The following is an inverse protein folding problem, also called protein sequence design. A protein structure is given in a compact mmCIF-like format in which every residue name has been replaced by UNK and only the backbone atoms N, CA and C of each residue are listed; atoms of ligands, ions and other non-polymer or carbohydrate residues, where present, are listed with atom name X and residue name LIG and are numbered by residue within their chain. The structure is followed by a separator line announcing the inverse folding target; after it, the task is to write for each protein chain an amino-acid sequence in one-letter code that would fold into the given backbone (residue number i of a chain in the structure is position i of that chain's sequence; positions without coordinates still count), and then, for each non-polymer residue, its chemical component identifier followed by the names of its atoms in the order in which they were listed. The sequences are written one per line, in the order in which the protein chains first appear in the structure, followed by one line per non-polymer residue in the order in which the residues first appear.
data_IF_536319485264
#
_entry.id   IF_536319485264
#
_cell.length_a   1.000
_cell.length_b   1.000
_cell.length_c   1.000
_cell.angle_alpha   90.00
_cell.angle_beta   90.00
_cell.angle_gamma   90.00
#
_symmetry.space_group_name_H-M   'P 1'
#
loop_
_entity.id
_entity.type
_entity.pdbx_description
1 polymer ?
#
# COMPACT_ATOMS: atom_id res chain seq x y z
N UNK A 1 18.51 3.25 -23.36
CA UNK A 1 17.46 2.87 -23.01
C UNK A 1 16.59 2.47 -24.39
N UNK A 2 16.05 0.80 -24.40
CA UNK A 2 15.34 0.54 -25.84
C UNK A 2 13.62 1.24 -25.52
N UNK A 3 12.93 1.00 -26.62
CA UNK A 3 11.85 1.66 -27.19
C UNK A 3 11.29 1.17 -25.85
N UNK A 4 10.97 -0.12 -25.18
CA UNK A 4 10.24 -0.77 -24.48
C UNK A 4 10.47 0.07 -23.08
N UNK A 5 11.74 -0.15 -22.62
CA UNK A 5 12.47 0.69 -21.30
C UNK A 5 11.86 2.16 -21.27
N UNK A 6 11.98 2.41 -22.60
CA UNK A 6 11.39 4.13 -22.01
C UNK A 6 9.74 4.61 -22.01
N UNK A 7 9.27 3.68 -22.88
CA UNK A 7 7.47 3.39 -23.22
C UNK A 7 7.18 3.09 -21.58
N UNK A 8 7.57 2.18 -21.20
CA UNK A 8 7.39 1.32 -19.84
C UNK A 8 7.52 2.83 -18.63
N UNK A 9 8.36 3.05 -18.67
CA UNK A 9 9.00 4.64 -18.04
C UNK A 9 7.88 5.39 -18.10
N UNK A 10 7.48 5.83 -19.60
CA UNK A 10 6.45 6.79 -19.47
C UNK A 10 4.76 6.10 -18.78
N UNK A 11 4.65 5.16 -18.79
CA UNK A 11 3.65 4.41 -18.07
C UNK A 11 3.69 4.85 -16.55
N UNK A 12 4.99 4.03 -16.22
CA UNK A 12 5.08 4.04 -14.68
C UNK A 12 4.75 5.29 -14.43
N UNK A 13 5.48 6.23 -14.56
CA UNK A 13 5.69 7.88 -14.23
C UNK A 13 3.86 8.04 -13.92
N UNK A 14 3.35 8.40 -15.29
CA UNK A 14 1.78 8.56 -15.24
C UNK A 14 1.23 7.75 -14.20
N UNK A 15 1.17 6.38 -14.29
CA UNK A 15 0.48 5.15 -13.07
C UNK A 15 0.70 6.31 -11.37
N UNK A 16 2.16 6.56 -11.07
CA UNK A 16 2.09 6.94 -10.18
C UNK A 16 1.74 8.59 -9.69
N UNK A 17 1.36 9.27 -10.89
CA UNK A 17 1.09 10.98 -11.00
C UNK A 17 -0.67 10.18 -10.96
N UNK A 18 -1.11 9.27 -11.28
CA UNK A 18 -2.93 8.80 -11.38
C UNK A 18 -3.09 8.61 -9.94
N UNK A 19 -2.37 8.49 -8.98
CA UNK A 19 -2.34 8.08 -7.50
C UNK A 19 -2.42 9.44 -6.76
N UNK A 20 -2.08 10.42 -7.10
CA UNK A 20 -1.35 11.38 -6.26
C UNK A 20 -2.93 11.71 -5.73
N UNK A 21 -2.75 12.54 -4.20
CA UNK A 21 -4.42 13.01 -4.01
C UNK A 21 -4.43 14.42 -4.83
N UNK A 22 -3.93 15.14 -5.45
CA UNK A 22 -4.18 16.12 -6.29
C UNK A 22 -4.70 15.42 -7.96
N UNK A 23 -4.46 14.48 -8.63
CA UNK A 23 -4.46 13.88 -9.54
C UNK A 23 -6.21 13.49 -9.73
N UNK A 24 -6.72 14.41 -10.56
CA UNK A 24 -8.29 14.22 -11.04
C UNK A 24 -8.24 13.06 -12.58
N UNK A 25 -7.35 12.11 -12.53
CA UNK A 25 -6.90 11.04 -13.57
C UNK A 25 -8.23 10.04 -12.84
N UNK A 26 -9.51 10.30 -13.95
CA UNK A 26 -10.20 8.54 -13.59
C UNK A 26 -9.37 6.99 -14.18
N UNK A 27 -9.84 6.21 -13.73
CA UNK A 27 -9.63 4.72 -13.77
C UNK A 27 -9.90 4.78 -15.33
N UNK A 28 -10.56 5.12 -16.33
CA UNK A 28 -11.09 5.16 -17.76
C UNK A 28 -9.75 5.79 -18.52
N UNK A 29 -9.21 7.04 -17.76
CA UNK A 29 -8.21 7.78 -19.19
C UNK A 29 -7.08 6.69 -18.33
N UNK A 30 -6.93 6.07 -17.29
CA UNK A 30 -5.43 5.64 -16.81
C UNK A 30 -5.85 4.44 -17.79
N UNK A 31 -6.54 3.49 -17.83
CA UNK A 31 -7.01 2.52 -18.66
C UNK A 31 -6.19 2.75 -20.01
N UNK A 32 -7.57 3.55 -20.97
CA UNK A 32 -6.85 4.43 -22.11
C UNK A 32 -5.51 5.04 -22.91
N UNK A 33 -5.21 5.52 -21.67
CA UNK A 33 -3.30 5.94 -21.66
C UNK A 33 -2.56 4.60 -21.91
N UNK A 34 -2.91 3.60 -20.44
CA UNK A 34 -2.07 2.79 -21.17
C UNK A 34 -2.17 1.90 -22.11
N UNK A 35 -3.48 1.42 -22.75
CA UNK A 35 -3.46 0.54 -23.41
C UNK A 35 -3.27 1.33 -24.97
N UNK A 36 -3.15 2.47 -25.33
CA UNK A 36 -2.27 3.26 -26.05
C UNK A 36 -0.78 3.02 -26.23
N UNK A 37 -0.12 3.22 -24.85
CA UNK A 37 1.34 3.38 -24.67
C UNK A 37 1.79 1.85 -24.95
N UNK A 38 1.06 1.12 -24.18
CA UNK A 38 1.75 -0.47 -24.09
C UNK A 38 1.41 -0.70 -26.07
N UNK A 39 0.86 -0.26 -26.41
CA UNK A 39 0.76 -0.88 -27.97
C UNK A 39 2.04 -0.07 -28.92
N UNK A 40 2.50 0.71 -28.52
CA UNK A 40 4.09 1.73 -28.69
C UNK A 40 4.96 1.28 -28.65
N UNK A 41 5.22 0.38 -27.50
CA UNK A 41 5.99 -0.79 -26.84
C UNK A 41 6.43 -1.86 -27.54
N UNK A 42 7.98 -2.00 -28.07
CA UNK A 42 8.19 -3.70 -28.23
C UNK A 42 8.36 -4.22 -27.52
N UNK A 43 8.39 -5.47 -28.16
CA UNK A 43 8.40 -6.87 -27.12
C UNK A 43 9.42 -6.92 -25.92
N UNK A 44 10.16 -6.36 -25.94
CA UNK A 44 11.52 -6.08 -25.13
C UNK A 44 10.61 -5.91 -23.56
N UNK A 45 9.40 -5.27 -23.77
CA UNK A 45 9.13 -4.83 -22.68
C UNK A 45 8.37 -6.19 -21.46
N UNK A 46 8.36 -7.78 -22.30
CA UNK A 46 7.85 -8.63 -21.72
C UNK A 46 9.22 -9.32 -21.00
N UNK A 47 10.40 -7.98 -20.81
CA UNK A 47 11.34 -8.77 -19.85
C UNK A 47 11.79 -7.45 -18.10
N UNK A 48 11.43 -6.47 -19.04
CA UNK A 48 10.85 -5.68 -17.96
C UNK A 48 10.00 -5.72 -16.72
N UNK A 49 10.59 -5.85 -15.31
CA UNK A 49 9.85 -5.80 -14.39
C UNK A 49 8.34 -4.98 -14.40
N UNK A 50 8.86 -3.78 -14.24
CA UNK A 50 7.57 -2.48 -14.13
C UNK A 50 6.80 -3.02 -14.89
N UNK A 51 6.83 -3.27 -16.21
CA UNK A 51 5.63 -4.05 -17.12
C UNK A 51 4.63 -4.91 -16.65
N UNK A 52 5.67 -6.20 -15.92
CA UNK A 52 4.53 -6.84 -15.51
C UNK A 52 3.50 -5.86 -14.11
N UNK A 53 3.94 -5.33 -13.47
CA UNK A 53 3.25 -4.19 -12.57
C UNK A 53 2.02 -4.05 -13.30
N UNK A 54 2.60 -3.52 -14.29
CA UNK A 54 1.42 -2.84 -15.51
C UNK A 54 0.51 -3.39 -16.16
N UNK A 55 0.98 -4.86 -16.14
CA UNK A 55 -0.07 -5.87 -16.57
C UNK A 55 -1.00 -6.41 -15.52
N UNK A 56 -0.53 -6.54 -14.44
CA UNK A 56 -1.02 -6.73 -12.94
C UNK A 56 -2.54 -5.39 -12.57
N UNK A 57 -1.82 -4.32 -12.63
CA UNK A 57 -2.73 -3.20 -12.65
C UNK A 57 -3.93 -3.45 -13.72
N UNK A 58 -3.39 -3.57 -14.61
CA UNK A 58 -4.70 -3.59 -15.84
C UNK A 58 -5.43 -5.11 -15.60
N UNK A 59 -5.06 -5.73 -15.66
CA UNK A 59 -5.87 -7.04 -15.22
C UNK A 59 -6.91 -6.78 -14.12
N UNK A 60 -6.58 -5.65 -13.05
CA UNK A 60 -7.26 -5.62 -12.05
C UNK A 60 -8.51 -4.40 -12.12
N UNK A 61 -7.92 -2.99 -13.75
CA UNK A 61 -9.39 -2.36 -13.82
C UNK A 61 -9.59 -2.97 -14.88
N UNK A 62 -10.05 -4.01 -15.32
CA UNK A 62 -10.93 -4.59 -16.72
C UNK A 62 -11.66 -5.55 -15.03
N UNK A 63 -11.23 -6.09 -14.01
CA UNK A 63 -12.14 -7.16 -12.92
C UNK A 63 -12.66 -5.66 -12.57
N UNK A 64 -12.81 -4.70 -11.94
CA UNK A 64 -13.64 -3.75 -11.28
C UNK A 64 -14.59 -2.81 -12.82
N UNK A 65 -13.94 -2.99 -14.05
CA UNK A 65 -15.01 -2.53 -14.68
C UNK A 65 -16.04 -3.95 -15.08
N UNK A 66 -15.99 -4.69 -14.82
CA UNK A 66 -16.38 -6.39 -15.05
C UNK A 66 -16.25 -6.59 -16.73
N UNK A 67 -15.21 -6.11 -17.80
CA UNK A 67 -15.38 -6.42 -18.80
C UNK A 67 -13.98 -8.00 -18.75
N UNK A 68 -14.53 -8.76 -19.11
CA UNK A 68 -14.83 -10.34 -18.70
C UNK A 68 -13.43 -10.36 -20.05
N UNK A 69 -13.87 -9.59 -21.41
CA UNK A 69 -13.06 -10.11 -22.63
C UNK A 69 -11.59 -9.54 -22.75
N UNK A 70 -11.49 -8.40 -22.07
CA UNK A 70 -10.50 -7.22 -21.35
C UNK A 70 -9.43 -7.84 -20.41
N UNK A 71 -10.23 -8.50 -19.73
CA UNK A 71 -9.67 -9.00 -18.12
C UNK A 71 -8.71 -10.13 -18.68
N UNK A 72 -9.18 -11.25 -19.63
CA UNK A 72 -8.66 -11.95 -20.49
C UNK A 72 -7.86 -11.74 -21.22
N UNK A 73 -7.68 -11.10 -21.95
CA UNK A 73 -6.68 -10.47 -23.48
C UNK A 73 -5.27 -10.13 -21.88
N UNK A 74 -5.59 -9.27 -21.12
CA UNK A 74 -4.69 -8.93 -20.03
C UNK A 74 -4.21 -10.31 -19.97
N UNK A 75 -4.63 -11.21 -19.13
CA UNK A 75 -3.94 -12.52 -18.45
C UNK A 75 -3.13 -12.85 -19.51
N UNK A 76 -3.78 -13.34 -20.82
CA UNK A 76 -2.87 -14.08 -21.96
C UNK A 76 -1.47 -13.12 -22.26
N UNK A 77 -1.53 -11.64 -21.91
CA UNK A 77 -0.44 -10.81 -22.11
C UNK A 77 0.51 -11.05 -20.58
N UNK A 78 0.17 -11.37 -20.15
CA UNK A 78 0.62 -11.93 -18.59
C UNK A 78 1.61 -12.92 -19.13
N UNK A 79 0.90 -13.98 -19.96
CA UNK A 79 1.83 -15.20 -19.88
C UNK A 79 3.13 -14.89 -20.57
N UNK A 80 2.74 -13.83 -21.53
CA UNK A 80 4.13 -13.82 -22.44
C UNK A 80 5.42 -13.16 -21.83
N UNK A 81 5.32 -12.20 -20.18
CA UNK A 81 6.49 -11.89 -19.84
C UNK A 81 6.89 -13.03 -19.09
N UNK A 82 8.54 -12.86 -19.06
CA UNK A 82 9.40 -14.01 -18.43
C UNK A 82 8.82 -14.59 -16.82
N UNK A 83 8.24 -13.51 -16.39
CA UNK A 83 8.13 -13.71 -14.52
C UNK A 83 7.15 -14.94 -14.92
N UNK A 84 6.34 -14.63 -15.69
CA UNK A 84 5.11 -16.26 -15.77
C UNK A 84 5.70 -16.86 -15.57
N UNK A 85 7.13 -17.61 -15.97
CA UNK A 85 7.32 -19.11 -15.73
C UNK A 85 8.29 -19.01 -15.00
N UNK A 86 7.83 -18.34 -13.63
CA UNK A 86 8.45 -18.52 -12.14
C UNK A 86 7.68 -19.62 -11.60
N UNK A 87 6.28 -19.30 -11.96
CA UNK A 87 4.92 -20.07 -11.22
C UNK A 87 4.62 -21.56 -11.87
N UNK A 88 4.15 -22.46 -11.06
CA UNK A 88 3.93 -23.55 -11.56
C UNK A 88 2.56 -23.25 -12.37
N UNK A 89 1.97 -24.07 -12.82
CA UNK A 89 1.01 -24.08 -13.66
C UNK A 89 -0.68 -24.10 -13.36
N UNK A 90 0.14 -25.14 -12.47
CA UNK A 90 -1.43 -25.07 -11.25
C UNK A 90 -1.80 -23.55 -10.48
N UNK A 91 -0.39 -22.73 -10.13
CA UNK A 91 -0.74 -21.66 -9.33
C UNK A 91 -0.93 -20.61 -10.43
N UNK A 92 -0.56 -20.33 -12.16
CA UNK A 92 -0.89 -19.54 -12.87
C UNK A 92 -2.70 -19.64 -13.13
N UNK A 93 -3.11 -21.32 -12.95
CA UNK A 93 -4.04 -21.71 -13.33
C UNK A 93 -5.37 -20.65 -11.86
N UNK A 94 -4.77 -21.39 -10.89
CA UNK A 94 -5.68 -20.44 -9.39
C UNK A 94 -5.83 -18.77 -9.74
N UNK A 95 -4.77 -18.34 -10.29
CA UNK A 95 -4.71 -16.91 -10.22
C UNK A 95 -6.09 -16.67 -11.73
N UNK A 96 -5.59 -17.11 -12.51
CA UNK A 96 -6.82 -17.21 -13.90
C UNK A 96 -8.03 -17.09 -13.28
N UNK A 97 -8.10 -18.37 -13.00
CA UNK A 97 -9.37 -18.51 -12.03
C UNK A 97 -9.79 -17.28 -10.99
N UNK A 98 -9.08 -17.03 -10.44
CA UNK A 98 -9.38 -15.91 -9.20
C UNK A 98 -10.07 -14.32 -9.93
N UNK A 99 -9.13 -14.12 -10.81
CA UNK A 99 -9.60 -12.98 -11.61
C UNK A 99 -10.64 -13.49 -12.75
N UNK A 100 -11.30 -14.71 -13.33
CA UNK A 100 -12.51 -14.78 -13.65
C UNK A 100 -13.47 -14.49 -12.89
N UNK A 101 -13.80 -15.59 -11.59
CA UNK A 101 -14.25 -14.79 -10.08
C UNK A 101 -14.76 -13.65 -9.56
N UNK A 102 -13.55 -13.14 -9.76
CA UNK A 102 -13.85 -11.37 -9.31
C UNK A 102 -14.16 -11.16 -10.37
N UNK A 103 -14.22 -10.63 -11.85
CA UNK A 103 -14.81 -10.35 -13.05
C UNK A 103 -16.45 -11.01 -13.05
N UNK A 104 -16.78 -11.90 -12.27
CA UNK A 104 -18.27 -12.42 -12.51
C UNK A 104 -18.13 -13.52 -13.33
N UNK A 105 -17.29 -14.22 -13.96
CA UNK A 105 -17.14 -15.59 -14.86
C UNK A 105 -17.21 -16.09 -14.10
N UNK A 106 -18.42 -17.23 -13.64
CA UNK A 106 -18.13 -18.57 -12.42
C UNK A 106 -17.99 -19.50 -13.35
N UNK A 107 -18.49 -19.96 -14.26
CA UNK A 107 -17.89 -20.82 -15.62
C UNK A 107 -16.94 -21.17 -15.82
N UNK A 108 -16.08 -19.90 -15.76
CA UNK A 108 -14.10 -20.09 -16.69
C UNK A 108 -13.25 -20.04 -15.30
N UNK A 109 -14.01 -18.94 -14.07
CA UNK A 109 -13.64 -19.59 -12.76
C UNK A 109 -13.43 -20.93 -12.47
N UNK A 110 -14.57 -21.80 -12.39
CA UNK A 110 -14.57 -23.27 -12.50
C UNK A 110 -13.54 -23.86 -13.21
N UNK A 111 -13.75 -23.70 -15.00
CA UNK A 111 -12.74 -24.06 -15.60
C UNK A 111 -11.52 -24.12 -15.03
N UNK A 112 -10.71 -22.95 -14.78
CA UNK A 112 -9.23 -22.61 -14.26
C UNK A 112 -9.51 -23.50 -13.02
N UNK A 113 -10.08 -23.42 -11.65
CA UNK A 113 -9.91 -23.99 -10.50
C UNK A 113 -10.31 -25.53 -11.06
N UNK A 114 -10.53 -26.27 -11.38
CA UNK A 114 -10.63 -27.43 -11.83
C UNK A 114 -9.12 -27.94 -12.71
N UNK A 115 -8.26 -27.06 -13.34
CA UNK A 115 -6.87 -27.46 -13.68
C UNK A 115 -6.08 -27.06 -12.66
N UNK A 116 -6.02 -26.31 -11.62
CA UNK A 116 -5.53 -26.29 -10.52
C UNK A 116 -5.57 -27.48 -9.63
N UNK A 117 -6.71 -28.11 -9.24
CA UNK A 117 -7.23 -28.77 -8.81
C UNK A 117 -6.53 -30.40 -8.89
N UNK A 118 -6.65 -30.23 -10.52
CA UNK A 118 -6.31 -31.63 -10.84
C UNK A 118 -4.74 -32.05 -10.72
N UNK A 119 -3.62 -30.99 -10.78
CA UNK A 119 -2.56 -31.07 -10.63
C UNK A 119 -1.93 -30.81 -9.31
N UNK A 120 -3.05 -30.00 -8.26
CA UNK A 120 -2.55 -29.87 -6.96
C UNK A 120 -4.07 -29.96 -5.72
N UNK A 121 -4.45 -30.36 -5.53
CA UNK A 121 -5.88 -30.85 -4.33
C UNK A 121 -5.91 -29.84 -3.56
N UNK A 122 -4.72 -29.56 -2.57
CA UNK A 122 -4.83 -28.72 -1.74
C UNK A 122 -4.21 -27.27 -1.69
N UNK A 123 -3.54 -26.95 -3.05
CA UNK A 123 -3.59 -25.06 -3.28
C UNK A 123 -4.18 -24.29 -3.24
N UNK A 124 -5.85 -24.98 -3.92
CA UNK A 124 -6.74 -23.83 -3.53
C UNK A 124 -7.12 -23.59 -2.36
N UNK A 125 -7.44 -24.74 -1.54
CA UNK A 125 -7.95 -24.60 -0.01
C UNK A 125 -6.59 -24.08 0.94
N UNK A 126 -5.58 -23.68 0.35
CA UNK A 126 -4.89 -22.70 1.04
C UNK A 126 -4.27 -20.83 0.52
N UNK A 127 -5.26 -20.96 0.10
CA UNK A 127 -5.80 -19.51 -0.81
C UNK A 127 -6.92 -18.92 -0.17
N UNK A 128 -7.23 -17.74 -0.95
CA UNK A 128 -8.35 -16.45 -0.65
C UNK A 128 -9.85 -17.40 -0.82
N UNK A 129 -10.58 -17.28 0.71
CA UNK A 129 -11.31 -17.83 1.25
C UNK A 129 -12.60 -17.96 0.49
N UNK A 130 -12.90 -16.81 -0.31
CA UNK A 130 -13.70 -16.46 -1.48
C UNK A 130 -13.54 -17.80 -2.61
N UNK A 131 -12.50 -17.84 -3.32
CA UNK A 131 -11.95 -18.65 -4.25
C UNK A 131 -12.44 -20.21 -3.83
N UNK A 132 -11.86 -20.44 -2.26
CA UNK A 132 -11.98 -21.96 -1.91
C UNK A 132 -13.51 -22.32 -1.73
N UNK A 133 -14.25 -21.47 -1.31
CA UNK A 133 -15.62 -21.80 -0.40
C UNK A 133 -16.20 -21.75 -1.91
N UNK A 134 -16.49 -20.83 -3.31
CA UNK A 134 -16.43 -20.68 -4.57
C UNK A 134 -16.30 -22.18 -4.63
N UNK A 135 -14.92 -22.65 -4.80
CA UNK A 135 -14.93 -24.19 -5.05
C UNK A 135 -15.67 -25.19 -5.07
N UNK A 136 -15.51 -25.35 -3.95
CA UNK A 136 -16.07 -26.41 -2.69
C UNK A 136 -17.47 -26.85 -2.57
N UNK A 137 -18.00 -25.74 -3.68
CA UNK A 137 -19.93 -25.98 -3.80
C UNK A 137 -19.67 -26.72 -5.01
N UNK A 138 -19.00 -26.80 -5.63
CA UNK A 138 -18.82 -27.59 -6.92
C UNK A 138 -18.11 -28.90 -7.21
N UNK A 139 -17.63 -29.45 -6.08
CA UNK A 139 -16.74 -30.61 -5.95
C UNK A 139 -17.64 -32.09 -5.52
N UNK A 140 -17.29 -32.86 -6.12
CA UNK A 140 -18.51 -33.52 -6.04
C UNK A 140 -18.43 -34.22 -4.16
N UNK A 141 -17.32 -34.37 -3.39
CA UNK A 141 -17.44 -34.26 -2.18
C UNK A 141 -16.49 -33.22 -1.80
N UNK A 142 -17.24 -32.14 -1.36
CA UNK A 142 -17.17 -31.03 -0.49
C UNK A 142 -15.58 -31.22 0.98
N UNK A 143 -14.64 -30.48 0.66
CA UNK A 143 -14.05 -30.71 1.95
C UNK A 143 -14.90 -29.85 3.22
N UNK A 144 -14.90 -30.40 4.34
CA UNK A 144 -15.27 -29.60 5.37
C UNK A 144 -14.29 -28.99 5.73
N UNK A 145 -14.57 -27.21 5.96
CA UNK A 145 -14.30 -26.03 5.72
C UNK A 145 -13.73 -25.52 7.56
N UNK A 146 -14.54 -26.03 8.28
CA UNK A 146 -14.71 -25.31 9.85
C UNK A 146 -13.37 -25.93 10.60
N UNK A 147 -12.51 -26.63 9.51
CA UNK A 147 -11.08 -26.16 11.01
C UNK A 147 -10.14 -25.49 9.46
N UNK A 148 -10.38 -24.61 8.86
CA UNK A 148 -9.44 -23.96 8.37
C UNK A 148 -8.98 -22.75 9.01
N UNK A 149 -7.33 -23.36 9.62
CA UNK A 149 -6.96 -22.20 10.24
C UNK A 149 -6.75 -21.44 9.42
N UNK A 150 -7.80 -19.99 10.01
CA UNK A 150 -8.12 -18.74 9.57
C UNK A 150 -6.71 -17.90 10.37
N UNK A 151 -5.45 -18.07 9.36
CA UNK A 151 -4.35 -17.02 9.87
C UNK A 151 -4.96 -15.71 9.07
N UNK A 152 -6.19 -15.34 9.72
CA UNK A 152 -6.19 -13.94 10.04
C UNK A 152 -4.97 -13.88 11.07
N UNK A 153 -4.13 -12.53 9.97
CA UNK A 153 -3.42 -11.97 10.51
C UNK A 153 -4.68 -10.98 11.47
N UNK A 154 -4.85 -11.60 13.11
CA UNK A 154 -5.90 -11.20 13.56
C UNK A 154 -4.73 -9.77 14.15
N UNK A 155 -5.19 -8.62 13.16
CA UNK A 155 -4.78 -7.31 13.29
C UNK A 155 -6.01 -6.83 14.51
N UNK A 156 -5.01 -7.09 16.07
CA UNK A 156 -5.83 -6.04 17.12
C UNK A 156 -6.78 -5.09 16.79
N UNK A 157 -7.60 -5.15 16.56
CA UNK A 157 -8.56 -4.09 15.88
C UNK A 157 -8.82 -2.70 17.29
N UNK A 158 -7.56 -2.35 17.25
CA UNK A 158 -8.08 -1.12 18.17
C UNK A 158 -9.19 -0.03 17.97
N UNK A 159 -9.82 0.86 18.55
CA UNK A 159 -10.52 1.71 18.21
C UNK A 159 -10.15 2.57 17.90
N UNK A 160 -9.80 3.28 16.85
CA UNK A 160 -9.59 4.25 16.37
C UNK A 160 -9.07 5.60 16.87
N UNK A 161 -7.89 6.27 16.48
CA UNK A 161 -7.96 7.25 17.07
C UNK A 161 -8.00 8.43 16.97
N UNK A 162 -9.08 9.21 17.47
CA UNK A 162 -10.08 10.26 17.36
C UNK A 162 -9.19 11.69 16.74
N UNK A 163 -8.62 11.81 16.05
CA UNK A 163 -7.76 12.85 15.64
C UNK A 163 -8.06 14.23 14.33
N UNK A 164 -9.57 14.64 14.86
CA UNK A 164 -9.91 15.45 14.17
C UNK A 164 -9.35 16.98 13.46
N UNK A 165 -8.54 16.96 13.47
CA UNK A 165 -7.79 17.98 13.41
C UNK A 165 -6.93 17.82 12.19
N UNK A 166 -6.24 16.69 12.35
CA UNK A 166 -5.72 15.64 11.39
C UNK A 166 -5.91 15.53 10.71
N UNK A 167 -7.15 14.84 10.64
CA UNK A 167 -8.63 14.09 9.84
C UNK A 167 -8.69 15.49 8.73
N UNK A 168 -9.22 16.76 9.53
CA UNK A 168 -9.38 17.75 8.92
C UNK A 168 -8.47 18.61 7.76
N UNK A 169 -7.15 18.63 8.66
CA UNK A 169 -5.81 19.15 7.63
C UNK A 169 -5.40 18.23 6.69
N UNK A 170 -5.67 16.87 6.40
CA UNK A 170 -5.66 15.73 5.31
C UNK A 170 -6.49 15.68 4.28
N UNK A 171 -7.54 16.23 4.28
CA UNK A 171 -8.63 16.03 4.06
C UNK A 171 -9.82 14.38 4.19
N UNK A 172 -9.47 13.66 5.36
CA UNK A 172 -9.34 12.59 5.37
C UNK A 172 -10.59 12.49 6.69
N UNK A 173 -11.70 12.77 6.45
CA UNK A 173 -13.05 13.22 7.43
C UNK A 173 -13.62 11.74 8.10
N UNK A 174 -13.35 10.90 6.56
CA UNK A 174 -14.53 10.06 6.97
C UNK A 174 -12.83 8.31 7.29
N UNK A 175 -11.74 8.45 7.09
CA UNK A 175 -10.29 7.92 7.26
C UNK A 175 -10.56 7.50 8.78
N UNK A 176 -10.41 6.21 9.32
CA UNK A 176 -10.08 5.90 10.56
C UNK A 176 -8.46 5.73 10.85
N UNK A 177 -7.82 6.41 11.57
CA UNK A 177 -6.19 6.46 11.95
C UNK A 177 -6.48 5.29 12.96
N UNK A 178 -5.40 4.28 12.71
CA UNK A 178 -5.09 3.04 12.94
C UNK A 178 -4.13 3.37 14.34
N UNK A 179 -3.48 2.63 15.13
CA UNK A 179 -1.99 2.82 15.96
C UNK A 179 -2.12 1.42 16.24
N UNK A 180 -0.73 1.44 16.64
CA UNK A 180 -0.24 0.24 16.69
C UNK A 180 0.40 0.18 17.90
N UNK A 181 0.43 -1.15 18.82
CA UNK A 181 1.39 -0.74 20.46
C UNK A 181 2.35 -1.34 20.36
N UNK A 182 3.61 -1.22 20.87
CA UNK A 182 4.51 -1.87 20.99
C UNK A 182 5.23 -2.40 22.15
N UNK A 183 6.02 -3.34 22.51
CA UNK A 183 6.29 -4.23 23.26
C UNK A 183 7.45 -4.00 23.79
N UNK A 184 8.24 -4.58 24.49
CA UNK A 184 9.92 -4.28 24.85
C UNK A 184 10.67 -4.80 23.93
N UNK A 185 10.03 -5.90 22.83
CA UNK A 185 10.89 -6.42 22.20
C UNK A 185 10.17 -6.12 20.91
N UNK A 186 10.27 -4.65 20.40
CA UNK A 186 9.03 -4.52 19.28
C UNK A 186 7.85 -5.08 18.30
N UNK A 187 7.91 -5.76 19.24
CA UNK A 187 6.30 -6.78 18.91
C UNK A 187 5.09 -6.07 19.52
N UNK A 188 3.95 -6.66 18.61
CA UNK A 188 2.68 -6.16 19.04
C UNK A 188 2.35 -6.86 20.50
N UNK A 189 2.05 -5.81 21.05
CA UNK A 189 0.72 -5.58 22.04
C UNK A 189 -0.43 -5.81 22.11
N UNK A 190 -1.36 -6.34 23.02
CA UNK A 190 -2.67 -6.11 22.91
C UNK A 190 -3.24 -4.93 24.15
N UNK A 191 -2.78 -4.74 24.54
CA UNK A 191 -3.22 -3.00 25.81
C UNK A 191 -2.18 -2.84 26.18
N UNK A 192 -2.55 -1.47 25.47
CA UNK A 192 -0.95 -0.44 26.58
C UNK A 192 -1.26 -0.67 27.80
N UNK A 193 0.07 -0.72 28.22
CA UNK A 193 0.12 0.18 29.31
C UNK A 193 -0.38 0.87 29.85
N UNK A 194 -0.20 1.73 31.42
CA UNK A 194 -0.93 3.14 31.72
C UNK A 194 0.04 4.39 31.07
N UNK A 195 1.84 4.21 31.20
CA UNK A 195 2.35 5.31 30.79
C UNK A 195 2.10 5.36 28.73
N UNK A 196 1.86 4.33 28.16
CA UNK A 196 1.73 3.96 26.86
C UNK A 196 0.21 5.01 26.34
N UNK A 197 -0.86 4.62 27.59
CA UNK A 197 -1.95 5.43 27.56
C UNK A 197 -1.77 6.84 27.86
N UNK A 198 -0.97 7.34 28.77
CA UNK A 198 -0.96 9.00 28.44
C UNK A 198 -0.02 9.49 27.65
N UNK A 199 0.84 8.59 27.06
CA UNK A 199 0.86 9.07 25.70
C UNK A 199 -0.26 8.91 24.50
N UNK A 200 -0.94 8.30 24.28
CA UNK A 200 -2.09 8.17 23.47
C UNK A 200 -3.14 9.60 23.76
N UNK A 201 -3.48 9.74 25.40
CA UNK A 201 -4.46 10.79 25.77
C UNK A 201 -3.27 12.05 25.61
N UNK A 202 -2.27 12.18 25.46
CA UNK A 202 -1.56 13.49 25.12
C UNK A 202 -1.62 13.81 23.74
N UNK A 203 -1.24 13.04 23.11
CA UNK A 203 -1.55 12.94 21.30
C UNK A 203 -2.57 13.81 21.29
N UNK A 204 -3.89 12.80 21.37
CA UNK A 204 -5.14 13.30 21.22
C UNK A 204 -5.92 15.00 21.68
N UNK A 205 -5.25 15.10 22.66
CA UNK A 205 -5.56 16.81 23.57
C UNK A 205 -4.73 17.62 23.17
N UNK A 206 -3.38 17.61 22.33
CA UNK A 206 -2.25 17.95 21.79
C UNK A 206 -1.92 17.47 20.35
N UNK A 207 -3.02 16.95 19.73
CA UNK A 207 -2.89 16.67 17.84
C UNK A 207 -2.81 18.06 17.24
N UNK A 208 -3.38 19.47 17.42
CA UNK A 208 -2.72 20.18 16.63
C UNK A 208 -1.17 20.89 16.69
N UNK A 209 -0.88 20.87 18.02
CA UNK A 209 0.28 21.17 18.00
C UNK A 209 1.38 20.41 17.88
N UNK A 210 1.21 18.89 17.73
CA UNK A 210 2.26 17.69 17.48
C UNK A 210 2.48 18.16 15.74
N UNK A 211 1.16 18.16 15.42
CA UNK A 211 1.13 18.27 14.09
C UNK A 211 1.79 19.33 13.20
N UNK A 212 1.35 20.43 13.93
CA UNK A 212 2.13 21.93 13.44
C UNK A 212 3.64 21.85 13.71
N UNK A 213 3.99 21.13 14.86
CA UNK A 213 5.54 21.18 15.26
C UNK A 213 5.94 20.14 13.90
N UNK A 214 5.59 19.10 13.82
CA UNK A 214 6.03 17.85 13.07
C UNK A 214 6.12 18.56 11.47
N UNK A 215 5.11 19.26 10.98
CA UNK A 215 5.31 19.77 9.42
C UNK A 215 5.80 21.39 9.11
N UNK A 216 5.76 21.80 10.90
CA UNK A 216 6.98 23.02 10.79
C UNK A 216 8.67 22.17 10.68
N UNK A 217 8.88 21.29 11.10
CA UNK A 217 10.14 21.14 11.02
C UNK A 217 10.59 20.03 9.99
N UNK A 218 9.40 19.47 9.27
CA UNK A 218 9.61 18.67 8.04
C UNK A 218 9.79 19.98 6.58
N UNK A 219 9.52 20.65 6.96
CA UNK A 219 9.42 22.41 5.87
C UNK A 219 11.10 22.60 6.06
N UNK A 220 11.63 22.84 7.11
CA UNK A 220 12.74 22.91 7.11
C UNK A 220 13.80 22.08 6.40
N UNK A 221 13.54 20.30 6.45
CA UNK A 221 13.83 19.37 5.77
C UNK A 221 13.90 19.78 5.01
N UNK A 222 12.47 19.24 3.82
CA UNK A 222 12.29 19.01 2.76
C UNK A 222 12.97 19.77 1.65
N UNK A 223 13.89 20.87 1.51
CA UNK A 223 14.68 21.51 0.76
C UNK A 223 15.76 20.23 0.62
N UNK A 224 16.21 19.57 1.68
CA UNK A 224 17.24 18.42 1.61
C UNK A 224 16.83 16.85 0.73
N UNK A 225 15.72 16.87 1.56
CA UNK A 225 14.88 15.94 0.95
C UNK A 225 14.56 16.38 -0.78
N UNK A 226 14.17 16.95 -0.74
CA UNK A 226 13.97 17.28 -2.48
C UNK A 226 15.64 17.30 -3.41
N UNK A 227 16.42 17.16 -2.44
CA UNK A 227 17.90 16.86 -3.52
C UNK A 227 18.41 15.54 -3.09
N UNK A 228 17.93 14.96 -2.23
CA UNK A 228 18.26 13.44 -2.36
C UNK A 228 17.49 12.42 -3.41
N UNK A 229 16.23 13.02 -3.33
CA UNK A 229 15.05 12.43 -4.09
C UNK A 229 15.52 12.68 -5.48
N UNK A 230 16.30 13.67 -6.17
CA UNK A 230 16.66 14.54 -7.22
C UNK A 230 15.55 14.62 -8.55
N UNK A 231 14.16 14.78 -8.12
CA UNK A 231 13.11 14.54 -9.60
C UNK A 231 13.32 15.70 -10.46
N UNK A 232 13.11 15.18 -11.83
CA UNK A 232 13.40 16.31 -12.65
C UNK A 232 12.36 17.54 -12.32
N UNK A 233 12.74 18.77 -12.89
CA UNK A 233 11.97 20.36 -12.98
C UNK A 233 10.07 19.92 -13.17
N UNK A 234 10.12 18.42 -14.31
CA UNK A 234 8.65 18.26 -14.71
C UNK A 234 7.94 17.20 -13.55
N UNK A 235 8.68 16.87 -13.10
CA UNK A 235 8.35 15.83 -11.95
C UNK A 235 7.98 16.49 -10.51
N UNK A 236 8.78 17.20 -10.46
CA UNK A 236 9.06 17.88 -8.93
C UNK A 236 8.06 18.33 -8.90
N UNK A 237 7.52 18.89 -9.93
CA UNK A 237 5.86 20.00 -9.53
C UNK A 237 4.94 18.81 -9.04
N UNK A 238 4.55 17.87 -9.62
CA UNK A 238 3.71 16.81 -9.13
C UNK A 238 3.86 16.37 -8.00
N UNK A 239 5.32 15.71 -7.60
CA UNK A 239 5.80 14.60 -6.52
C UNK A 239 6.11 15.51 -5.40
N UNK A 240 6.80 16.42 -5.32
CA UNK A 240 7.77 17.51 -4.54
C UNK A 240 7.99 18.72 -4.92
N UNK A 241 6.61 19.69 -5.15
CA UNK A 241 6.71 21.19 -5.21
C UNK A 241 7.46 21.14 -4.43
N UNK A 242 7.22 22.99 -4.45
CA UNK A 242 8.17 24.15 -3.60
C UNK A 242 7.04 24.09 -2.34
N UNK A 243 7.25 24.28 -1.08
CA UNK A 243 6.13 24.71 -0.40
C UNK A 243 6.69 25.80 0.51
N UNK A 244 5.54 26.93 0.81
CA UNK A 244 5.44 27.86 0.92
C UNK A 244 5.33 28.28 2.61
N UNK A 245 4.65 27.21 3.29
CA UNK A 245 3.89 26.82 4.17
C UNK A 245 3.50 25.10 4.39
N UNK A 246 3.39 25.34 5.64
CA UNK A 246 3.10 23.55 6.40
C UNK A 246 1.47 22.88 5.30
N UNK A 247 0.67 24.08 5.16
CA UNK A 247 -0.40 23.73 4.16
C UNK A 247 -0.27 23.08 3.03
N UNK A 248 1.07 23.06 2.29
CA UNK A 248 1.23 22.55 1.54
C UNK A 248 1.19 20.86 1.37
N UNK A 249 1.58 20.49 2.79
CA UNK A 249 1.72 19.31 3.25
C UNK A 249 0.53 18.40 2.89
N UNK A 250 -0.69 19.01 3.09
CA UNK A 250 -2.09 18.49 3.61
C UNK A 250 -2.40 17.37 1.94
N UNK A 251 -2.14 18.02 0.63
CA UNK A 251 -2.09 16.92 -0.12
C UNK A 251 -0.79 16.09 -0.81
N UNK A 252 -0.03 16.36 -0.12
CA UNK A 252 1.22 15.29 -0.44
C UNK A 252 1.71 14.43 0.70
N UNK A 253 0.48 14.13 2.09
CA UNK A 253 0.82 13.20 3.35
C UNK A 253 -0.35 12.91 3.45
N UNK A 254 -0.26 11.19 3.91
CA UNK A 254 -1.50 11.05 4.46
C UNK A 254 -1.24 9.79 5.77
N UNK A 255 -1.36 10.10 6.70
CA UNK A 255 -0.92 9.82 8.16
C UNK A 255 -1.50 8.20 7.94
N UNK A 256 -0.81 7.09 7.97
CA UNK A 256 -0.90 5.82 7.85
C UNK A 256 -0.78 5.06 9.19
N UNK A 257 -0.41 4.85 10.02
CA UNK A 257 -0.12 4.16 11.14
C UNK A 257 0.45 5.27 11.95
N UNK A 258 0.06 4.94 13.56
CA UNK A 258 0.84 5.46 14.56
C UNK A 258 1.28 4.37 15.88
N UNK A 259 2.43 4.41 15.84
CA UNK A 259 2.97 3.64 16.63
C UNK A 259 3.42 4.05 18.19
N UNK A 260 2.91 3.20 18.86
CA UNK A 260 3.29 3.75 20.42
C UNK A 260 4.02 2.52 21.22
N UNK A 261 5.57 2.88 21.32
CA UNK A 261 6.25 2.27 21.73
C UNK A 261 6.44 2.00 23.17
N UNK A 262 7.10 1.24 23.46
CA UNK A 262 7.36 0.48 24.88
C UNK A 262 8.52 1.16 25.48
N UNK A 263 9.05 2.34 24.56
CA UNK A 263 10.05 3.15 25.63
C UNK A 263 9.83 4.68 26.02
N UNK A 264 9.71 4.43 27.41
CA UNK A 264 8.90 5.52 28.28
C UNK A 264 10.46 6.47 28.66
N UNK A 265 9.76 7.84 28.44
CA UNK A 265 10.69 8.93 28.95
C UNK A 265 9.46 10.07 29.85
N UNK A 266 10.30 10.33 31.16
CA UNK A 266 9.13 11.20 31.95
C UNK A 266 7.86 10.81 31.52
N UNK A 267 7.45 9.63 32.19
CA UNK A 267 5.98 8.80 32.13
C UNK A 267 5.36 8.98 31.06
N UNK A 268 5.79 9.56 30.13
CA UNK A 268 4.92 9.19 28.31
C UNK A 268 6.04 8.20 27.05
N UNK A 269 5.33 7.56 26.54
CA UNK A 269 6.05 6.96 25.38
C UNK A 269 6.84 7.53 24.78
N UNK A 270 7.72 7.32 23.74
CA UNK A 270 7.88 7.62 22.07
C UNK A 270 6.50 7.45 21.27
N UNK A 271 6.26 8.15 20.51
CA UNK A 271 5.11 8.25 19.06
C UNK A 271 5.64 8.30 18.16
N UNK A 272 5.69 7.25 17.20
CA UNK A 272 6.57 7.24 15.76
C UNK A 272 5.13 7.56 14.92
N UNK A 273 5.13 7.96 13.86
CA UNK A 273 4.10 8.46 12.60
C UNK A 273 4.31 8.09 11.27
N UNK A 274 4.07 7.31 10.49
CA UNK A 274 4.56 6.77 9.12
C UNK A 274 3.64 7.39 8.54
N UNK A 275 3.63 8.03 7.49
CA UNK A 275 3.07 8.68 6.63
C UNK A 275 3.00 7.77 5.20
N UNK A 276 2.16 8.04 4.46
CA UNK A 276 2.47 7.74 2.62
C UNK A 276 2.65 9.29 2.23
N UNK A 277 3.47 9.48 1.09
CA UNK A 277 4.27 10.54 0.50
C UNK A 277 4.20 10.51 -0.33
N UNK A 278 3.37 11.53 -1.37
CA UNK A 278 3.78 11.83 -2.66
C UNK A 278 5.37 11.48 -3.95
N UNK A 279 5.90 11.78 -2.75
CA UNK A 279 7.35 11.03 -3.45
C UNK A 279 8.27 9.80 -3.07
N UNK A 280 7.45 9.31 -2.63
CA UNK A 280 7.76 7.79 -2.30
C UNK A 280 6.78 6.96 -1.85
N UNK A 281 5.92 5.94 -2.87
CA UNK A 281 4.94 5.24 -2.64
C UNK A 281 5.28 4.02 -2.02
N UNK A 282 7.02 3.49 -2.56
CA UNK A 282 7.16 2.25 -1.96
C UNK A 282 7.50 2.35 -0.15
N UNK A 283 8.36 3.47 -0.37
CA UNK A 283 8.80 3.08 1.14
C UNK A 283 7.96 4.41 2.60
N UNK A 284 7.46 5.35 1.91
CA UNK A 284 6.70 6.55 2.92
C UNK A 284 7.71 7.23 3.75
N UNK A 285 7.26 7.70 4.43
CA UNK A 285 8.14 8.88 5.20
C UNK A 285 7.83 8.58 7.25
N UNK A 286 8.62 8.49 7.71
CA UNK A 286 8.54 8.16 9.21
C UNK A 286 9.57 9.28 10.21
N UNK A 287 8.30 9.70 11.19
CA UNK A 287 8.60 10.94 11.98
C UNK A 287 8.74 9.82 13.92
N UNK A 288 9.78 10.17 14.09
CA UNK A 288 9.26 9.67 15.61
C UNK A 288 9.43 11.29 16.68
N UNK A 289 8.61 10.95 17.70
CA UNK A 289 7.75 12.49 18.64
C UNK A 289 8.31 11.64 19.84
N UNK A 290 8.68 12.31 20.92
CA UNK A 290 8.30 12.62 22.21
C UNK A 290 7.79 13.84 22.76
N UNK A 291 5.89 13.22 22.84
CA UNK A 291 5.26 14.63 22.98
C UNK A 291 5.36 15.34 21.66
N UNK A 292 5.07 16.78 22.20
CA UNK A 292 5.11 17.78 21.32
C UNK A 292 6.81 18.04 20.25
N UNK A 293 7.28 17.16 20.74
CA UNK A 293 8.65 17.39 20.07
C UNK A 293 9.26 16.39 19.22
N UNK A 294 10.10 16.88 18.10
CA UNK A 294 10.24 15.83 16.84
C UNK A 294 12.05 15.29 17.55
N UNK A 295 12.06 14.16 17.33
CA UNK A 295 13.41 13.26 17.69
C UNK A 295 14.17 13.06 16.49
N UNK A 296 12.98 12.88 15.37
CA UNK A 296 13.51 12.26 14.18
C UNK A 296 13.29 12.12 13.01
N UNK A 297 13.24 12.17 11.69
CA UNK A 297 12.36 12.52 10.34
C UNK A 297 13.42 11.55 9.78
N UNK A 298 12.61 10.42 8.97
CA UNK A 298 13.39 9.54 8.06
C UNK A 298 12.64 8.56 7.36
N UNK A 299 12.91 7.64 7.04
CA UNK A 299 11.83 6.81 5.80
C UNK A 299 11.30 6.16 7.10
N UNK A 300 10.14 5.75 6.23
CA UNK A 300 9.03 5.17 7.03
C UNK A 300 9.34 3.70 8.86
N UNK A 301 10.47 3.44 8.29
CA UNK A 301 11.18 2.83 9.21
C UNK A 301 11.41 3.13 10.77
N UNK A 302 12.19 4.41 10.73
CA UNK A 302 12.18 5.63 11.84
C UNK A 302 10.81 5.74 12.48
N UNK A 303 9.52 5.19 12.42
CA UNK A 303 8.15 5.71 13.05
C UNK A 303 8.33 4.21 13.92
N UNK A 304 8.90 3.54 13.72
CA UNK A 304 8.83 2.02 14.91
C UNK A 304 10.14 0.97 14.63
N UNK A 305 11.07 2.38 14.98
CA UNK A 305 12.67 1.60 15.30
C UNK A 305 13.22 2.80 16.48
N UNK A 306 13.29 1.66 17.80
CA UNK A 306 13.64 1.89 19.18
C UNK A 306 15.02 2.89 19.04
N UNK A 307 15.63 2.12 18.27
CA UNK A 307 17.00 3.24 17.72
C UNK A 307 16.61 4.76 17.25
N UNK A 308 15.74 5.13 16.67
CA UNK A 308 15.51 6.57 16.72
C UNK A 308 15.63 7.21 18.08
N UNK A 309 15.32 6.82 19.37
CA UNK A 309 15.45 7.72 20.59
C UNK A 309 16.25 7.57 21.13
N UNK A 310 17.61 6.25 20.45
CA UNK A 310 18.22 5.92 21.91
C UNK A 310 19.50 7.24 21.86
N UNK A 311 19.89 7.85 21.51
CA UNK A 311 20.41 9.56 21.74
C UNK A 311 19.77 10.27 22.24
N UNK A 312 18.18 10.57 22.65
CA UNK A 312 17.41 10.95 23.32
C UNK A 312 17.19 10.47 24.82
N UNK A 313 17.39 8.93 25.13
CA UNK A 313 17.26 8.46 26.36
C UNK A 313 18.57 8.82 27.58
#
# INVERSE_FOLDING_TARGET
MSNAEKTIEEINVFLEKSMLKTSKTTKEEVINYIEEKWREADDEKYNNYTAYIIINRMIQEYIWKKDFNNMMRWLEISDLHKASQNNALYIRNYYAGQCCLECGNEEKALEYFNLCYAENPDYIFSRAPFCYEFFNKHLENPRDLSQSEIREYESIDYPPLNLEYWQSFFDEKDEELSYEILDEDDDYAEEPTPEQQNGLDYLQENQKTILDNILNELLKKYPELQKIYDYSEKDKVDFMPDLKDIQGFASLLSPNCFYITSIIKDNYPYIGISFSCSWDDEHGLGIMTHKDRIIEIGGADTAFSSWAVEEDL
#
